data_IF_388219109105
#
_entry.id   IF_388219109105
#
_cell.length_a   1.000
_cell.length_b   1.000
_cell.length_c   1.000
_cell.angle_alpha   90.00
_cell.angle_beta   90.00
_cell.angle_gamma   90.00
#
_symmetry.space_group_name_H-M   'P 1'
#
loop_
_entity.id
_entity.type
_entity.pdbx_description
1 polymer ?
#
# COMPACT_ATOMS: atom_id res chain seq x y z
N UNK A 1 -9.03 -48.30 -11.26
CA UNK A 1 -9.51 -46.73 -11.87
C UNK A 1 -11.26 -46.92 -12.00
N UNK A 2 -11.40 -46.16 -11.41
CA UNK A 2 -13.17 -46.09 -11.07
C UNK A 2 -13.13 -44.28 -11.85
N UNK A 3 -14.04 -44.23 -12.50
CA UNK A 3 -14.35 -43.13 -12.73
C UNK A 3 -15.69 -42.77 -12.15
N UNK A 4 -15.86 -41.73 -11.33
CA UNK A 4 -16.83 -40.72 -10.72
C UNK A 4 -17.11 -39.79 -11.88
N UNK A 5 -18.56 -39.89 -11.99
CA UNK A 5 -19.35 -39.04 -13.19
C UNK A 5 -19.93 -38.20 -12.18
N UNK A 6 -19.88 -36.81 -12.26
CA UNK A 6 -20.70 -35.74 -11.40
C UNK A 6 -21.83 -35.03 -12.45
N UNK A 7 -23.07 -35.78 -11.77
CA UNK A 7 -24.31 -35.25 -12.67
C UNK A 7 -24.60 -33.43 -12.60
N UNK A 8 -24.05 -32.72 -12.79
CA UNK A 8 -24.30 -31.27 -12.43
C UNK A 8 -25.99 -31.51 -13.10
N UNK A 9 -26.98 -30.85 -11.99
CA UNK A 9 -28.51 -30.96 -12.01
C UNK A 9 -28.28 -28.98 -12.32
N UNK A 10 -28.70 -28.84 -13.42
CA UNK A 10 -28.90 -27.21 -13.53
C UNK A 10 -30.61 -27.05 -12.84
N UNK A 11 -30.23 -26.78 -11.48
CA UNK A 11 -31.72 -25.66 -10.82
C UNK A 11 -31.64 -24.49 -11.49
N UNK A 12 -32.38 -24.23 -12.61
CA UNK A 12 -33.00 -23.17 -13.22
C UNK A 12 -34.06 -22.52 -12.30
N UNK A 13 -33.76 -21.60 -11.15
CA UNK A 13 -34.80 -20.70 -10.21
C UNK A 13 -35.22 -19.82 -10.97
N UNK A 14 -36.30 -20.06 -11.88
CA UNK A 14 -37.47 -18.77 -12.04
C UNK A 14 -37.50 -17.68 -10.89
N UNK A 15 -37.20 -16.82 -10.83
CA UNK A 15 -37.34 -15.70 -10.23
C UNK A 15 -38.61 -15.41 -10.46
N UNK A 16 -39.57 -15.67 -9.88
CA UNK A 16 -40.76 -14.27 -10.05
C UNK A 16 -40.74 -13.47 -9.41
N UNK A 17 -40.86 -12.11 -10.24
CA UNK A 17 -40.44 -11.16 -9.97
C UNK A 17 -42.04 -10.75 -9.19
N UNK A 18 -41.73 -10.87 -7.83
CA UNK A 18 -42.50 -10.27 -7.07
C UNK A 18 -42.24 -8.77 -6.82
N UNK A 19 -43.70 -7.92 -7.28
CA UNK A 19 -43.49 -7.04 -7.26
C UNK A 19 -43.99 -5.97 -5.88
N UNK A 20 -42.66 -5.81 -5.26
CA UNK A 20 -42.85 -5.26 -3.75
C UNK A 20 -42.53 -3.73 -3.52
N UNK A 21 -43.22 -2.89 -2.91
CA UNK A 21 -43.16 -1.82 -3.02
C UNK A 21 -42.44 -1.45 -1.72
N UNK A 22 -41.43 -0.75 -1.32
CA UNK A 22 -40.52 -0.12 0.09
C UNK A 22 -40.88 0.99 0.02
N UNK A 23 -41.11 1.30 1.49
CA UNK A 23 -41.55 2.59 2.17
C UNK A 23 -40.52 2.84 2.99
N UNK A 24 -40.09 4.24 3.88
CA UNK A 24 -39.36 4.31 4.62
C UNK A 24 -39.91 5.44 5.66
N UNK A 25 -40.03 5.71 6.18
CA UNK A 25 -41.13 6.62 7.62
C UNK A 25 -40.56 6.97 8.38
N UNK A 26 -40.70 7.77 8.69
CA UNK A 26 -40.48 8.19 10.55
C UNK A 26 -41.78 8.89 11.20
N UNK A 27 -41.95 7.85 12.38
CA UNK A 27 -43.05 8.14 13.64
C UNK A 27 -42.51 9.74 13.89
N UNK A 28 -43.66 9.95 14.64
CA UNK A 28 -43.72 11.07 15.72
C UNK A 28 -42.25 11.13 16.98
N UNK A 29 -41.76 10.25 17.04
CA UNK A 29 -41.11 9.97 18.45
C UNK A 29 -39.84 9.63 17.90
N UNK A 30 -39.51 9.85 15.94
CA UNK A 30 -38.51 9.71 15.61
C UNK A 30 -38.17 8.33 15.04
N UNK A 31 -38.72 7.45 15.80
CA UNK A 31 -38.34 6.38 14.82
C UNK A 31 -38.45 5.80 13.85
N UNK A 32 -37.89 5.40 12.86
CA UNK A 32 -37.80 5.23 11.64
C UNK A 32 -37.74 3.95 11.39
N UNK A 33 -38.88 3.57 10.29
CA UNK A 33 -39.67 2.39 10.33
C UNK A 33 -39.49 2.14 8.40
N UNK A 34 -39.84 0.42 8.29
CA UNK A 34 -39.19 0.10 6.65
C UNK A 34 -40.72 -0.74 6.45
N UNK A 35 -41.75 -0.62 5.91
CA UNK A 35 -42.44 -1.16 5.63
C UNK A 35 -42.45 -1.92 4.25
N UNK A 36 -42.98 -3.60 3.22
CA UNK A 36 -42.54 -4.03 2.51
C UNK A 36 -43.90 -4.27 2.00
N UNK A 37 -44.38 -4.27 1.07
CA UNK A 37 -45.62 -4.18 0.63
C UNK A 37 -45.53 -5.15 -0.69
N UNK A 38 -45.65 -6.66 -0.11
CA UNK A 38 -45.86 -7.86 -1.44
C UNK A 38 -47.06 -8.03 -1.71
N UNK A 39 -47.30 -8.55 -3.49
CA UNK A 39 -48.85 -8.64 -4.17
C UNK A 39 -48.18 -10.06 -4.34
N UNK A 40 -49.03 -11.20 -4.28
CA UNK A 40 -48.78 -12.34 -5.00
C UNK A 40 -49.75 -12.69 -5.92
N UNK A 41 -49.04 -12.56 -7.95
CA UNK A 41 -49.99 -13.10 -8.72
C UNK A 41 -50.75 -14.42 -8.62
N UNK A 42 -52.35 -14.19 -7.87
CA UNK A 42 -52.64 -15.17 -8.45
C UNK A 42 -53.57 -15.57 -6.89
N UNK A 43 -54.84 -15.95 -7.85
CA UNK A 43 -56.72 -16.32 -7.63
C UNK A 43 -56.98 -15.82 -6.11
N UNK A 44 -56.43 -15.37 -5.43
CA UNK A 44 -56.88 -14.31 -4.08
C UNK A 44 -55.83 -13.41 -4.05
N UNK A 45 -56.20 -12.06 -3.93
CA UNK A 45 -55.47 -11.12 -3.55
C UNK A 45 -54.78 -11.32 -2.05
N UNK A 46 -54.18 -11.71 -2.18
CA UNK A 46 -53.21 -11.86 -0.64
C UNK A 46 -51.87 -10.26 -0.80
N UNK A 47 -52.70 -9.74 -0.18
CA UNK A 47 -51.52 -8.31 0.18
C UNK A 47 -50.90 -8.83 1.60
N UNK A 48 -49.58 -8.92 1.32
CA UNK A 48 -48.62 -8.76 2.83
C UNK A 48 -48.37 -7.90 2.98
N UNK A 49 -48.17 -6.86 4.33
CA UNK A 49 -47.74 -6.24 4.59
C UNK A 49 -46.17 -6.08 5.61
N UNK A 50 -44.92 -6.20 5.48
CA UNK A 50 -44.20 -6.15 6.51
C UNK A 50 -43.38 -5.11 7.19
N UNK A 51 -43.60 -5.03 8.16
CA UNK A 51 -42.84 -3.82 8.93
C UNK A 51 -41.49 -4.08 9.51
N UNK A 52 -40.27 -3.30 9.32
CA UNK A 52 -39.37 -3.55 10.11
C UNK A 52 -38.70 -2.14 10.92
N UNK A 53 -37.70 -2.11 11.76
CA UNK A 53 -37.38 -1.39 12.73
C UNK A 53 -36.19 -0.98 11.73
N UNK A 54 -35.67 0.39 11.53
CA UNK A 54 -34.89 0.85 10.61
C UNK A 54 -35.15 1.02 9.10
N UNK A 55 -34.05 1.24 8.80
CA UNK A 55 -33.97 1.64 6.92
C UNK A 55 -33.03 0.32 6.20
N UNK A 56 -33.05 0.05 5.17
CA UNK A 56 -32.20 -0.84 4.53
C UNK A 56 -31.15 0.43 3.92
N UNK A 57 -31.29 2.32 4.11
CA UNK A 57 -30.69 2.92 3.71
C UNK A 57 -29.74 3.81 4.72
N UNK A 58 -28.63 3.89 3.74
CA UNK A 58 -27.53 4.67 4.87
C UNK A 58 -28.08 6.26 5.76
N UNK A 59 -29.54 6.53 5.49
CA UNK A 59 -29.77 8.21 5.86
C UNK A 59 -31.30 8.16 5.97
N UNK A 60 -31.78 8.44 6.69
CA UNK A 60 -33.27 9.17 6.67
C UNK A 60 -33.21 10.80 7.07
N UNK A 61 -33.91 11.45 5.85
CA UNK A 61 -34.89 11.44 4.87
C UNK A 61 -33.88 10.55 3.76
N UNK A 62 -34.32 9.36 2.96
CA UNK A 62 -33.97 8.25 2.52
C UNK A 62 -33.25 9.03 1.08
N UNK A 63 -33.42 10.54 0.39
CA UNK A 63 -33.00 10.97 -0.25
C UNK A 63 -32.28 11.98 0.33
N UNK A 64 -30.98 12.22 0.04
CA UNK A 64 -29.82 13.54 0.20
C UNK A 64 -29.30 13.83 -0.75
N UNK A 65 -29.27 15.18 -0.70
CA UNK A 65 -28.44 15.94 -2.03
C UNK A 65 -26.89 15.20 -1.91
N UNK A 66 -26.56 15.04 -2.97
CA UNK A 66 -24.77 14.44 -2.99
C UNK A 66 -24.18 14.69 -4.47
N UNK A 67 -23.01 14.20 -4.23
CA UNK A 67 -22.20 14.15 -5.84
C UNK A 67 -21.63 12.46 -6.12
N UNK A 68 -21.96 12.06 -7.62
CA UNK A 68 -21.21 11.38 -7.78
C UNK A 68 -20.40 11.70 -9.08
N UNK A 69 -19.47 10.75 -9.00
CA UNK A 69 -18.38 10.25 -9.83
C UNK A 69 -18.56 9.29 -10.81
N UNK A 70 -18.88 8.97 -12.13
CA UNK A 70 -18.76 7.41 -12.64
C UNK A 70 -17.85 6.72 -12.68
N UNK A 71 -16.68 7.33 -12.76
CA UNK A 71 -15.11 7.32 -13.17
C UNK A 71 -14.53 8.03 -12.78
N UNK A 72 -12.78 8.00 -12.54
CA UNK A 72 -12.37 8.50 -11.57
C UNK A 72 -11.23 9.73 -11.96
N UNK A 73 -11.63 10.07 -13.18
CA UNK A 73 -11.72 11.49 -14.25
C UNK A 73 -12.78 12.21 -14.17
N UNK A 74 -13.68 11.74 -14.35
CA UNK A 74 -15.16 12.18 -14.99
C UNK A 74 -15.81 13.32 -14.26
N UNK A 75 -16.12 13.68 -14.95
CA UNK A 75 -17.20 14.93 -14.30
C UNK A 75 -17.76 14.51 -12.78
N UNK A 76 -17.88 15.85 -11.99
CA UNK A 76 -19.03 15.41 -11.35
C UNK A 76 -20.48 16.00 -11.40
N UNK A 77 -21.30 14.95 -10.73
CA UNK A 77 -22.65 15.29 -11.16
C UNK A 77 -23.41 15.30 -9.60
N UNK A 78 -24.04 16.47 -9.47
CA UNK A 78 -25.31 16.50 -8.21
C UNK A 78 -26.45 15.60 -8.56
N UNK A 79 -26.85 14.74 -7.73
CA UNK A 79 -27.89 14.18 -7.49
C UNK A 79 -28.26 14.08 -6.36
N UNK A 80 -30.18 13.91 -6.11
CA UNK A 80 -30.44 13.45 -4.50
C UNK A 80 -29.86 11.58 -4.62
N UNK A 81 -29.14 11.26 -3.57
CA UNK A 81 -29.00 9.95 -3.33
C UNK A 81 -29.56 9.33 -2.66
N UNK A 82 -29.62 7.87 -2.74
CA UNK A 82 -29.73 6.91 -1.86
C UNK A 82 -29.43 6.10 -1.74
N UNK A 83 -28.40 5.44 -0.69
CA UNK A 83 -27.27 4.52 -0.70
C UNK A 83 -27.99 3.49 0.22
N UNK A 84 -28.35 2.03 -0.59
CA UNK A 84 -29.03 0.88 0.03
C UNK A 84 -27.65 0.12 0.72
N UNK A 85 -27.48 0.04 1.65
CA UNK A 85 -26.71 -0.88 2.19
C UNK A 85 -26.85 -2.10 2.38
N UNK A 86 -28.27 -2.80 2.14
CA UNK A 86 -28.78 -4.39 2.09
C UNK A 86 -27.89 -4.75 0.50
N UNK A 87 -28.26 -4.10 -0.78
CA UNK A 87 -27.93 -4.64 -2.03
C UNK A 87 -26.54 -3.97 -2.68
N UNK A 88 -25.80 -2.89 -1.88
CA UNK A 88 -25.12 -2.42 -1.60
C UNK A 88 -24.94 -1.05 -3.33
N UNK A 89 -26.32 -0.67 -3.65
CA UNK A 89 -26.67 -0.08 -4.87
C UNK A 89 -26.97 1.36 -4.39
N UNK A 90 -26.45 2.52 -5.39
CA UNK A 90 -26.00 3.90 -5.25
C UNK A 90 -27.92 4.17 -6.22
N UNK A 91 -28.51 4.77 -5.47
CA UNK A 91 -29.73 5.33 -6.23
C UNK A 91 -29.58 6.76 -6.59
N UNK A 92 -29.56 7.12 -7.75
CA UNK A 92 -29.76 8.61 -8.14
C UNK A 92 -30.89 9.32 -8.56
N UNK A 93 -31.34 10.64 -8.42
CA UNK A 93 -32.39 11.24 -9.02
C UNK A 93 -32.06 12.56 -9.16
N UNK A 94 -32.03 12.73 -10.89
CA UNK A 94 -31.41 13.95 -10.93
C UNK A 94 -31.95 14.62 -11.44
N UNK A 95 -31.70 16.53 -11.14
CA UNK A 95 -32.52 17.25 -11.43
C UNK A 95 -33.26 17.44 -12.73
N UNK A 96 -34.63 17.28 -13.19
CA UNK A 96 -35.47 17.30 -13.93
C UNK A 96 -35.80 16.29 -14.28
N UNK A 97 -35.21 15.21 -13.48
CA UNK A 97 -35.76 13.53 -13.96
C UNK A 97 -36.69 12.99 -12.79
N UNK A 98 -38.03 12.62 -12.85
CA UNK A 98 -38.55 12.13 -12.14
C UNK A 98 -38.15 10.55 -11.59
N UNK A 99 -37.41 9.64 -12.67
CA UNK A 99 -37.10 8.48 -12.75
C UNK A 99 -35.87 8.01 -11.77
N UNK A 100 -35.78 7.30 -10.68
CA UNK A 100 -35.25 6.70 -10.17
C UNK A 100 -33.85 5.85 -10.85
N UNK A 101 -32.99 6.21 -10.95
CA UNK A 101 -31.85 5.28 -11.69
C UNK A 101 -30.71 5.07 -10.75
N UNK A 102 -30.17 3.57 -10.51
CA UNK A 102 -29.63 2.83 -10.29
C UNK A 102 -27.99 3.39 -10.68
N UNK A 103 -27.07 3.27 -10.06
CA UNK A 103 -25.87 3.56 -11.23
C UNK A 103 -25.06 3.48 -9.91
N UNK A 104 -23.82 3.25 -10.66
CA UNK A 104 -22.59 2.44 -10.20
C UNK A 104 -21.51 3.79 -10.12
N UNK A 105 -21.52 4.52 -9.51
CA UNK A 105 -20.30 5.77 -9.22
C UNK A 105 -18.74 4.78 -9.04
N UNK A 106 -17.99 5.30 -9.43
CA UNK A 106 -16.76 5.23 -8.60
C UNK A 106 -16.31 6.10 -7.22
N UNK A 107 -17.01 7.36 -7.45
CA UNK A 107 -16.96 7.90 -5.87
C UNK A 107 -18.14 8.40 -6.11
N UNK A 108 -18.74 8.40 -4.82
CA UNK A 108 -19.71 9.59 -4.56
C UNK A 108 -19.80 10.01 -3.22
N UNK A 109 -20.39 10.57 -2.80
CA UNK A 109 -20.71 11.86 -1.06
C UNK A 109 -22.33 12.24 -0.88
N UNK A 110 -22.62 11.42 0.37
CA UNK A 110 -23.48 12.28 1.13
C UNK A 110 -23.23 12.90 2.48
N UNK A 111 -23.45 13.42 2.75
CA UNK A 111 -23.55 14.15 4.29
C UNK A 111 -22.36 14.52 3.99
N UNK A 112 -21.09 15.19 3.38
CA UNK A 112 -19.74 15.32 3.23
C UNK A 112 -19.13 13.88 3.49
N UNK A 113 -19.57 12.76 4.10
CA UNK A 113 -18.90 11.66 3.84
C UNK A 113 -18.97 11.10 2.37
N UNK A 114 -17.69 10.98 1.79
CA UNK A 114 -17.36 10.68 0.40
C UNK A 114 -16.71 8.89 0.21
N UNK A 115 -17.42 8.57 -0.55
CA UNK A 115 -17.27 6.84 -0.88
C UNK A 115 -16.54 6.24 -1.90
N UNK A 116 -15.75 5.58 -1.93
CA UNK A 116 -15.10 5.23 -2.85
C UNK A 116 -15.41 3.84 -3.35
N UNK A 117 -15.48 3.38 -4.36
CA UNK A 117 -15.73 2.02 -4.98
C UNK A 117 -14.41 1.25 -5.15
N UNK A 118 -14.98 -0.22 -4.24
CA UNK A 118 -13.18 -0.81 -4.55
C UNK A 118 -14.45 -2.41 -5.58
N UNK A 119 -13.72 -2.57 -6.11
CA UNK A 119 -13.56 -4.01 -7.10
C UNK A 119 -13.02 -5.16 -6.82
N UNK A 120 -13.68 -6.39 -6.19
CA UNK A 120 -13.41 -7.33 -5.95
C UNK A 120 -13.92 -8.58 -6.29
N UNK A 121 -13.12 -9.74 -6.71
CA UNK A 121 -13.96 -10.46 -7.84
C UNK A 121 -13.56 -11.69 -6.33
N UNK A 122 -14.68 -12.83 -5.67
CA UNK A 122 -14.39 -13.99 -5.66
C UNK A 122 -14.78 -15.11 -6.13
N UNK A 123 -14.13 -16.21 -6.47
CA UNK A 123 -14.55 -17.04 -7.08
C UNK A 123 -15.40 -16.76 -8.92
N UNK A 124 -14.31 -15.82 -8.86
CA UNK A 124 -15.26 -14.86 -10.57
C UNK A 124 -16.71 -14.37 -10.13
N UNK A 125 -17.04 -14.21 -9.35
CA UNK A 125 -18.04 -13.08 -9.33
C UNK A 125 -17.47 -11.87 -8.40
N UNK A 126 -17.81 -10.75 -9.84
CA UNK A 126 -17.57 -9.48 -9.17
C UNK A 126 -18.95 -8.98 -8.25
N UNK A 127 -18.12 -8.26 -7.17
CA UNK A 127 -18.93 -7.59 -6.19
C UNK A 127 -18.58 -6.46 -6.06
N UNK A 128 -19.13 -5.31 -5.85
CA UNK A 128 -18.63 -4.07 -5.49
C UNK A 128 -19.17 -3.63 -3.94
N UNK A 129 -17.61 -2.71 -3.35
CA UNK A 129 -18.09 -2.40 -1.93
C UNK A 129 -17.81 -0.89 -2.01
N UNK A 130 -18.24 -0.30 -1.49
CA UNK A 130 -18.00 1.25 -1.20
C UNK A 130 -17.51 1.12 0.26
N UNK A 131 -16.38 2.11 0.40
CA UNK A 131 -15.71 2.28 1.53
C UNK A 131 -15.76 4.28 1.73
N UNK A 132 -15.95 4.19 3.00
CA UNK A 132 -15.46 5.86 3.29
C UNK A 132 -14.14 5.44 3.63
N UNK A 133 -13.39 6.42 3.34
CA UNK A 133 -11.67 6.60 4.17
C UNK A 133 -11.94 7.62 5.64
N UNK A 134 -11.67 7.44 5.87
CA UNK A 134 -11.68 7.64 6.87
C UNK A 134 -9.96 8.49 7.33
N UNK A 135 -8.93 7.92 7.12
CA UNK A 135 -7.44 8.62 6.70
C UNK A 135 -7.00 8.50 5.96
N UNK A 136 -6.05 9.43 5.32
CA UNK A 136 -5.82 9.33 3.60
C UNK A 136 -4.33 9.06 4.04
N UNK A 137 -3.76 8.82 4.62
CA UNK A 137 -2.13 8.78 4.53
C UNK A 137 -1.67 7.40 3.71
N UNK A 138 -0.32 7.32 3.45
CA UNK A 138 -0.06 6.56 3.06
C UNK A 138 0.22 4.90 3.54
N UNK A 139 -0.50 4.83 3.99
CA UNK A 139 -1.47 3.56 5.04
C UNK A 139 -2.78 4.04 5.44
N UNK A 140 -3.76 3.93 4.75
CA UNK A 140 -5.44 3.92 4.54
C UNK A 140 -6.06 3.28 5.74
N UNK A 141 -7.21 4.29 6.56
CA UNK A 141 -7.92 3.80 6.84
C UNK A 141 -9.35 3.53 6.49
N UNK A 142 -10.13 2.22 6.46
CA UNK A 142 -11.08 2.76 5.76
C UNK A 142 -12.39 2.02 6.31
N UNK A 143 -13.69 2.56 6.13
CA UNK A 143 -14.63 1.94 6.57
C UNK A 143 -16.22 1.59 5.69
N UNK A 144 -16.57 0.44 6.03
CA UNK A 144 -17.19 -0.03 4.67
C UNK A 144 -18.82 -0.45 5.64
N UNK A 145 -19.76 0.30 5.41
CA UNK A 145 -21.47 0.02 5.84
C UNK A 145 -21.96 -1.26 5.16
N UNK A 146 -22.35 -1.91 6.04
CA UNK A 146 -23.75 -2.55 5.47
C UNK A 146 -24.50 -2.86 6.12
N UNK A 147 -25.90 -3.29 5.81
CA UNK A 147 -26.81 -3.78 6.69
C UNK A 147 -27.25 -5.24 6.89
N UNK A 148 -27.73 -5.64 8.16
CA UNK A 148 -28.25 -6.98 8.12
C UNK A 148 -30.17 -6.71 8.45
N UNK A 149 -30.97 -7.57 8.15
CA UNK A 149 -31.69 -7.76 8.56
C UNK A 149 -32.01 -8.81 9.82
N UNK A 150 -32.27 -9.12 11.22
CA UNK A 150 -32.03 -9.32 12.08
C UNK A 150 -33.38 -9.56 12.73
N UNK A 151 -33.27 -10.18 13.64
CA UNK A 151 -34.62 -10.31 15.09
C UNK A 151 -34.28 -9.14 15.80
N UNK A 152 -35.22 -8.10 16.07
CA UNK A 152 -35.42 -7.33 17.68
C UNK A 152 -34.79 -8.10 18.82
N UNK A 153 -34.00 -7.17 19.14
CA UNK A 153 -33.42 -7.78 20.86
C UNK A 153 -34.43 -7.23 22.11
N UNK A 154 -34.44 -7.59 23.13
CA UNK A 154 -34.97 -7.52 24.00
C UNK A 154 -35.67 -6.23 24.30
N UNK A 155 -34.32 -5.39 24.16
CA UNK A 155 -34.74 -3.67 24.46
C UNK A 155 -35.27 -3.25 23.54
N UNK A 156 -35.44 -3.39 22.02
CA UNK A 156 -35.90 -3.12 20.92
C UNK A 156 -36.87 -3.50 20.91
N UNK A 157 -37.72 -4.97 21.62
CA UNK A 157 -38.98 -5.02 21.53
C UNK A 157 -39.97 -4.47 22.64
N UNK A 158 -38.94 -3.78 23.72
CA UNK A 158 -39.51 -3.10 24.61
C UNK A 158 -40.12 -1.54 24.47
N UNK A 159 -38.88 -1.08 23.80
CA UNK A 159 -39.19 0.20 22.66
C UNK A 159 -40.32 0.42 22.01
N UNK A 160 -40.80 -0.72 20.90
CA UNK A 160 -41.40 -0.71 20.05
C UNK A 160 -42.70 -1.44 20.84
N UNK A 161 -43.10 -1.41 21.92
CA UNK A 161 -44.44 -2.04 22.88
C UNK A 161 -45.62 -1.28 22.62
N UNK A 162 -45.68 -0.04 22.10
CA UNK A 162 -46.37 1.12 21.31
C UNK A 162 -46.86 1.10 20.24
N UNK A 163 -45.88 0.39 19.65
CA UNK A 163 -46.28 0.01 17.80
C UNK A 163 -46.78 -1.44 17.76
N UNK A 164 -47.84 -1.37 18.67
CA UNK A 164 -48.27 -3.49 18.09
C UNK A 164 -49.46 -3.62 16.74
N UNK A 165 -49.64 -2.00 16.40
CA UNK A 165 -50.39 -2.27 15.15
C UNK A 165 -49.11 -2.60 14.09
N UNK A 166 -48.19 -2.28 14.15
CA UNK A 166 -47.55 -2.05 13.14
C UNK A 166 -46.77 -3.89 13.11
N UNK A 167 -47.04 -4.73 13.55
CA UNK A 167 -46.81 -5.93 13.29
C UNK A 167 -45.15 -6.10 12.92
N UNK A 168 -44.29 -5.59 14.11
CA UNK A 168 -42.74 -5.31 13.85
C UNK A 168 -41.95 -6.99 13.44
N UNK A 169 -41.53 -7.10 12.38
CA UNK A 169 -40.82 -8.36 12.10
C UNK A 169 -39.56 -8.75 11.87
N UNK A 170 -38.75 -7.30 12.45
CA UNK A 170 -37.54 -7.36 12.32
C UNK A 170 -36.83 -6.15 12.67
N UNK A 171 -35.28 -6.04 12.57
CA UNK A 171 -34.68 -4.75 12.63
C UNK A 171 -33.50 -4.75 11.48
N UNK A 172 -33.41 -3.52 11.23
CA UNK A 172 -32.34 -3.32 10.48
C UNK A 172 -31.35 -3.25 11.24
N UNK A 173 -30.14 -3.50 11.16
CA UNK A 173 -28.54 -3.14 11.91
C UNK A 173 -27.65 -2.97 10.83
N UNK A 174 -26.79 -1.65 10.75
CA UNK A 174 -25.94 -0.78 10.27
C UNK A 174 -24.81 -1.63 10.71
N UNK A 175 -23.90 -2.45 10.17
CA UNK A 175 -23.04 -3.27 10.64
C UNK A 175 -21.86 -2.47 10.11
N UNK A 176 -20.43 -1.92 10.86
CA UNK A 176 -19.38 -1.21 10.64
C UNK A 176 -18.11 -1.81 10.39
N UNK A 177 -17.47 -2.14 9.35
CA UNK A 177 -16.43 -2.64 9.64
C UNK A 177 -15.25 -2.19 8.90
N UNK A 178 -14.09 -2.10 9.42
CA UNK A 178 -12.85 -1.12 9.20
C UNK A 178 -11.67 -2.56 8.70
N UNK A 179 -10.82 -1.90 7.69
CA UNK A 179 -9.81 -2.08 7.10
C UNK A 179 -9.04 -1.14 6.81
N UNK A 180 -7.54 -1.51 6.60
CA UNK A 180 -6.07 -1.05 6.65
C UNK A 180 -5.79 -1.46 5.18
N UNK A 181 -5.76 -1.03 4.22
CA UNK A 181 -4.64 -0.33 3.17
C UNK A 181 -3.47 0.23 3.10
N UNK A 182 -2.36 -0.82 2.87
CA UNK A 182 -1.24 -0.02 2.74
C UNK A 182 -0.67 0.05 1.45
N UNK A 183 -0.24 1.78 0.81
CA UNK A 183 -0.31 1.92 -0.03
C UNK A 183 -1.09 1.89 -1.37
N UNK A 184 -0.62 0.65 -2.62
CA UNK A 184 -1.63 0.40 -3.27
C UNK A 184 -2.32 -0.82 -3.19
N UNK A 185 -1.64 -1.51 -2.28
CA UNK A 185 -2.10 -2.96 -1.82
C UNK A 185 -3.89 -3.05 -1.02
N UNK A 186 -4.64 -4.64 -1.47
CA UNK A 186 -5.62 -4.59 -0.82
C UNK A 186 -6.21 -4.44 0.12
N UNK A 187 -7.16 -3.73 0.67
CA UNK A 187 -7.70 -3.88 1.78
C UNK A 187 -7.86 -4.66 3.22
N UNK A 188 -6.82 -4.89 4.11
CA UNK A 188 -7.11 -5.64 4.95
C UNK A 188 -8.09 -5.79 6.62
N UNK A 189 -9.09 -6.11 6.17
CA UNK A 189 -10.25 -6.50 7.30
C UNK A 189 -9.43 -6.35 8.08
N UNK A 190 -10.12 -5.23 9.59
CA UNK A 190 -9.63 -5.19 10.89
C UNK A 190 -10.86 -5.35 11.83
N UNK A 191 -10.58 -5.98 12.82
CA UNK A 191 -11.20 -5.47 14.42
C UNK A 191 -10.41 -3.64 14.59
N UNK A 192 -10.91 -3.31 15.79
CA UNK A 192 -10.36 -2.16 16.20
C UNK A 192 -10.22 -2.59 17.73
N UNK A 193 -8.82 -3.50 17.53
CA UNK A 193 -8.03 -4.13 18.90
C UNK A 193 -6.74 -4.47 18.21
N UNK A 194 -6.12 -4.32 19.65
CA UNK A 194 -4.37 -4.76 18.99
C UNK A 194 -3.94 -5.42 18.47
N UNK A 195 -4.63 -6.72 18.80
CA UNK A 195 -3.88 -8.23 18.03
C UNK A 195 -4.43 -7.97 16.26
N UNK A 196 -5.48 -6.98 15.85
CA UNK A 196 -5.72 -6.93 14.68
C UNK A 196 -4.92 -6.05 14.09
N UNK A 197 -4.81 -5.29 15.10
CA UNK A 197 -3.80 -4.00 14.43
C UNK A 197 -2.68 -4.38 13.92
N UNK A 198 -1.84 -5.58 15.00
CA UNK A 198 -0.79 -6.16 15.02
C UNK A 198 -0.33 -6.69 14.05
N UNK A 199 -1.44 -7.69 13.94
CA UNK A 199 -1.90 -8.18 12.25
C UNK A 199 -1.09 -8.18 11.02
N UNK A 200 -2.29 -6.61 11.00
CA UNK A 200 -2.46 -5.72 9.71
C UNK A 200 -1.10 -5.20 9.30
N UNK A 201 -0.56 -4.89 10.52
CA UNK A 201 0.98 -3.93 10.30
C UNK A 201 2.30 -4.74 10.85
N UNK A 202 2.03 -6.42 11.02
CA UNK A 202 3.07 -7.00 11.22
C UNK A 202 4.78 -6.35 10.89
N UNK A 203 5.04 -6.22 9.81
CA UNK A 203 6.27 -6.19 9.34
C UNK A 203 6.62 -4.44 10.15
N UNK A 204 5.89 -3.93 11.03
CA UNK A 204 6.42 -3.27 12.14
C UNK A 204 5.97 -3.41 13.83
N UNK A 205 5.52 -4.88 13.52
CA UNK A 205 4.61 -5.28 15.18
C UNK A 205 5.81 -4.78 16.30
N UNK A 206 6.67 -5.54 16.26
CA UNK A 206 8.04 -5.03 17.19
C UNK A 206 8.09 -3.63 18.00
N UNK A 207 7.82 -2.46 16.83
CA UNK A 207 8.24 -1.05 17.19
C UNK A 207 6.98 -0.90 17.87
N UNK A 208 5.62 -1.32 17.74
CA UNK A 208 4.58 -0.87 17.92
C UNK A 208 3.87 -0.97 18.74
N UNK A 209 4.28 -1.96 19.33
CA UNK A 209 3.72 -3.30 20.52
C UNK A 209 3.46 -2.65 21.82
N UNK A 210 4.49 -1.56 22.18
CA UNK A 210 4.60 -0.58 23.38
C UNK A 210 3.11 0.14 23.26
N UNK A 211 3.14 1.15 21.68
CA UNK A 211 2.36 1.67 21.69
C UNK A 211 0.94 1.69 20.89
N UNK A 212 0.24 0.76 21.24
CA UNK A 212 -1.17 -0.23 21.30
C UNK A 212 -1.32 -0.27 22.32
N UNK A 213 -2.22 -0.02 23.08
CA UNK A 213 -3.35 0.13 24.31
C UNK A 213 -3.98 -1.73 23.98
N UNK A 214 -4.45 -2.36 24.77
CA UNK A 214 -4.96 -3.47 25.01
C UNK A 214 -6.73 -3.42 25.30
N UNK A 215 -6.99 -2.39 25.23
CA UNK A 215 -8.12 -1.99 25.31
C UNK A 215 -8.61 -1.52 23.93
N UNK A 216 -10.30 -2.15 23.63
CA UNK A 216 -10.90 -1.55 22.44
C UNK A 216 -10.57 -0.12 22.38
N UNK A 217 -10.43 0.19 20.73
CA UNK A 217 -9.24 1.43 19.99
C UNK A 217 -10.73 2.23 19.44
N UNK A 218 -10.90 2.90 19.64
CA UNK A 218 -11.36 4.71 18.83
C UNK A 218 -10.56 4.30 17.30
N UNK A 219 -11.39 5.15 16.54
CA UNK A 219 -10.97 5.34 15.00
C UNK A 219 -9.78 6.41 15.27
N UNK A 220 -9.93 7.85 16.31
CA UNK A 220 -8.35 8.52 16.45
C UNK A 220 -7.55 7.60 16.77
N UNK A 221 -7.40 6.94 17.88
CA UNK A 221 -6.62 6.07 18.25
C UNK A 221 -5.99 4.67 17.19
N UNK A 222 -6.56 4.39 16.57
CA UNK A 222 -6.13 3.75 15.52
C UNK A 222 -5.15 4.82 13.94
N UNK A 223 -5.88 5.97 14.14
CA UNK A 223 -5.44 6.93 13.16
C UNK A 223 -4.02 7.39 13.13
N UNK A 224 -3.91 7.31 14.80
CA UNK A 224 -2.43 7.97 15.47
C UNK A 224 -1.15 6.55 15.33
N UNK A 225 -1.94 5.39 15.42
CA UNK A 225 -1.04 4.38 15.60
C UNK A 225 -0.24 4.38 13.92
N UNK A 226 -1.56 4.59 12.79
CA UNK A 226 -1.22 4.99 11.39
C UNK A 226 -0.49 5.38 11.29
N UNK A 227 -0.75 6.41 11.70
CA UNK A 227 0.34 8.24 11.24
C UNK A 227 2.29 7.86 11.84
N UNK A 228 2.14 6.81 12.95
CA UNK A 228 3.35 6.75 13.79
C UNK A 228 4.24 5.33 12.43
N UNK A 229 2.77 4.70 12.36
CA UNK A 229 3.62 3.38 11.46
C UNK A 229 4.28 3.57 10.09
N UNK A 230 3.35 4.67 9.53
CA UNK A 230 3.79 5.53 8.16
C UNK A 230 5.42 5.94 8.16
N UNK A 231 5.72 6.64 9.56
CA UNK A 231 6.79 7.35 9.97
C UNK A 231 7.96 6.10 9.69
N UNK A 232 7.84 5.13 10.66
CA UNK A 232 8.52 3.99 10.88
C UNK A 232 8.59 3.21 9.54
N UNK A 233 7.46 3.33 8.75
CA UNK A 233 8.10 2.97 7.23
C UNK A 233 9.14 3.88 6.56
N UNK A 234 8.80 4.77 6.69
CA UNK A 234 9.31 5.79 5.84
C UNK A 234 11.19 5.92 6.71
N UNK A 235 11.26 5.97 7.65
CA UNK A 235 12.57 5.43 8.46
C UNK A 235 13.26 4.56 7.95
N UNK A 236 12.27 3.25 8.10
CA UNK A 236 12.87 2.14 7.35
C UNK A 236 13.26 1.78 5.77
N UNK A 237 12.63 2.58 4.92
CA UNK A 237 12.90 2.82 3.75
C UNK A 237 13.98 3.35 3.46
N UNK A 238 14.21 4.42 4.46
CA UNK A 238 15.56 4.98 4.00
C UNK A 238 16.75 4.29 4.25
N UNK A 239 16.64 3.66 5.51
CA UNK A 239 17.51 3.17 5.86
C UNK A 239 17.97 1.41 4.82
N UNK A 240 16.93 0.55 4.10
CA UNK A 240 16.64 -0.31 3.27
C UNK A 240 16.81 -0.17 2.02
N UNK A 241 17.17 1.00 1.33
CA UNK A 241 17.32 1.68 -0.22
C UNK A 241 18.58 2.16 -0.36
N UNK A 242 19.60 0.98 0.61
CA UNK A 242 21.17 0.82 0.86
C UNK A 242 21.55 0.28 -0.22
N UNK A 243 22.06 0.51 -1.81
CA UNK A 243 22.92 0.03 -2.75
C UNK A 243 23.71 -1.09 -2.04
N UNK A 244 24.26 -0.26 -1.02
CA UNK A 244 25.31 -1.14 -0.17
C UNK A 244 25.30 -2.61 0.67
N UNK A 245 24.21 -2.93 0.86
CA UNK A 245 23.76 -4.13 1.23
C UNK A 245 23.56 -5.23 0.34
N UNK A 246 23.32 -4.71 -1.20
CA UNK A 246 23.15 -5.74 -2.09
C UNK A 246 24.79 -6.53 -2.79
N UNK A 247 25.06 -7.56 -2.21
CA UNK A 247 25.93 -8.69 -2.60
C UNK A 247 26.12 -8.31 -4.10
N UNK A 248 24.82 -8.35 -5.09
CA UNK A 248 24.81 -8.51 -6.37
C UNK A 248 25.73 -7.45 -7.08
N UNK A 249 25.06 -6.16 -6.56
CA UNK A 249 25.60 -4.75 -7.38
C UNK A 249 27.39 -4.83 -6.56
N UNK A 250 27.72 -5.71 -5.89
CA UNK A 250 29.08 -5.76 -5.28
C UNK A 250 30.07 -6.71 -6.23
N UNK A 251 29.33 -7.48 -6.46
CA UNK A 251 29.69 -8.53 -7.58
C UNK A 251 29.85 -8.56 -8.68
N UNK A 252 28.84 -7.62 -8.98
CA UNK A 252 28.66 -7.02 -10.74
C UNK A 252 30.27 -6.06 -10.88
N UNK A 253 30.25 -5.13 -10.33
CA UNK A 253 31.22 -4.13 -10.02
C UNK A 253 32.60 -4.70 -10.03
N UNK A 254 32.75 -5.99 -8.89
CA UNK A 254 33.67 -6.84 -8.77
C UNK A 254 34.07 -7.13 -10.33
N UNK A 255 33.26 -7.55 -10.88
CA UNK A 255 33.17 -8.31 -12.23
C UNK A 255 33.80 -7.07 -13.31
N UNK A 256 33.67 -5.96 -12.97
CA UNK A 256 33.69 -5.14 -13.94
C UNK A 256 34.81 -4.53 -14.04
N UNK A 257 35.52 -4.48 -12.78
CA UNK A 257 36.95 -3.45 -12.61
C UNK A 257 37.73 -4.29 -12.57
N UNK A 258 38.91 -4.05 -13.02
CA UNK A 258 40.23 -4.48 -13.43
C UNK A 258 41.18 -3.56 -12.53
N UNK A 259 42.09 -4.30 -11.71
CA UNK A 259 43.48 -3.52 -11.41
C UNK A 259 44.03 -3.20 -12.31
N UNK A 260 45.22 -1.98 -12.70
CA UNK A 260 45.90 -2.01 -14.14
C UNK A 260 47.07 -2.86 -13.77
N UNK A 261 47.54 -3.53 -14.63
CA UNK A 261 48.29 -4.48 -14.39
C UNK A 261 50.23 -3.98 -14.50
N UNK A 262 50.18 -2.80 -15.66
CA UNK A 262 50.97 -1.86 -15.11
C UNK A 262 51.94 -1.53 -13.62
N UNK A 263 50.67 -0.53 -12.77
CA UNK A 263 50.51 -0.08 -11.73
C UNK A 263 50.76 -0.99 -11.04
N UNK A 264 49.72 -2.09 -10.67
CA UNK A 264 50.06 -3.33 -9.76
C UNK A 264 51.92 -3.97 -9.73
N UNK A 265 52.30 -4.19 -11.18
CA UNK A 265 53.97 -4.12 -11.42
C UNK A 265 54.65 -3.16 -10.72
N UNK A 266 54.45 -2.10 -10.33
CA UNK A 266 55.31 -1.01 -10.09
C UNK A 266 55.03 -1.07 -8.23
N UNK A 267 54.12 -2.02 -7.70
CA UNK A 267 53.74 -1.78 -6.21
C UNK A 267 53.31 -0.59 -5.88
N UNK A 268 52.50 -0.36 -6.86
CA UNK A 268 51.42 1.30 -6.54
C UNK A 268 50.10 1.07 -6.22
N UNK A 269 49.84 1.28 -5.18
CA UNK A 269 47.84 1.33 -4.87
C UNK A 269 47.36 2.31 -3.81
N UNK A 270 46.31 2.65 -3.91
CA UNK A 270 45.86 3.12 -3.75
C UNK A 270 44.06 3.48 -3.57
N UNK A 271 43.24 4.29 -2.97
CA UNK A 271 42.15 4.39 -2.62
C UNK A 271 41.54 5.55 -3.89
N UNK A 272 40.39 5.31 -4.10
CA UNK A 272 39.17 6.00 -4.78
C UNK A 272 37.60 6.61 -4.33
N UNK A 273 37.46 6.97 -4.65
CA UNK A 273 35.70 7.51 -3.92
C UNK A 273 35.28 8.04 -5.37
N UNK A 274 34.27 7.11 -6.09
CA UNK A 274 33.58 7.09 -7.32
C UNK A 274 31.96 7.99 -6.79
N UNK A 275 31.22 8.89 -7.05
CA UNK A 275 30.57 9.22 -6.98
C UNK A 275 29.17 9.05 -8.20
N UNK A 276 27.57 8.41 -7.93
CA UNK A 276 27.12 8.49 -9.17
C UNK A 276 25.55 8.64 -8.69
N UNK A 277 24.73 8.47 -9.16
CA UNK A 277 23.53 8.79 -8.89
C UNK A 277 22.69 7.07 -10.02
N UNK A 278 21.36 6.78 -8.97
CA UNK A 278 20.85 5.90 -10.21
C UNK A 278 19.62 6.91 -10.23
N UNK A 279 18.98 6.36 -11.16
CA UNK A 279 17.83 7.68 -11.98
C UNK A 279 16.70 6.61 -11.37
N UNK A 280 15.41 6.76 -11.52
CA UNK A 280 14.00 5.92 -11.52
C UNK A 280 13.94 5.24 -12.10
N UNK A 281 14.85 4.65 -13.29
CA UNK A 281 14.87 3.08 -14.55
C UNK A 281 15.69 2.53 -13.94
N UNK A 282 16.63 2.83 -12.96
CA UNK A 282 17.47 2.00 -12.28
C UNK A 282 19.16 2.00 -12.99
N UNK A 283 18.60 3.14 -14.14
CA UNK A 283 20.33 3.62 -14.57
C UNK A 283 21.69 4.29 -13.65
N UNK A 284 22.62 3.71 -13.54
CA UNK A 284 23.80 4.35 -12.99
C UNK A 284 23.95 5.84 -13.86
N UNK A 285 23.78 7.28 -13.53
CA UNK A 285 24.13 8.09 -14.48
C UNK A 285 25.03 9.14 -13.39
N UNK A 286 25.94 9.96 -14.36
CA UNK A 286 26.84 10.80 -13.76
C UNK A 286 28.23 10.44 -13.00
N UNK A 287 28.45 10.20 -12.84
CA UNK A 287 29.71 8.98 -12.90
C UNK A 287 30.58 10.29 -12.65
N UNK A 288 31.23 10.79 -11.44
CA UNK A 288 31.98 11.64 -10.95
C UNK A 288 33.06 11.25 -10.02
N UNK A 289 34.40 11.39 -9.98
CA UNK A 289 35.66 11.20 -9.56
C UNK A 289 35.47 12.22 -8.31
N UNK A 290 35.11 11.69 -6.64
CA UNK A 290 35.30 12.80 -5.64
C UNK A 290 36.55 12.76 -4.73
N UNK A 291 37.86 11.95 -4.91
CA UNK A 291 38.95 12.02 -4.34
C UNK A 291 39.90 12.93 -5.35
N UNK A 292 41.15 12.85 -4.59
CA UNK A 292 42.12 13.66 -5.20
C UNK A 292 42.30 13.06 -6.75
N UNK A 293 42.68 13.61 -7.92
CA UNK A 293 42.88 12.98 -8.71
C UNK A 293 44.49 12.39 -8.72
N UNK A 294 44.42 10.70 -9.08
CA UNK A 294 45.84 9.57 -9.17
C UNK A 294 46.09 9.79 -10.78
N UNK A 295 46.21 10.58 -11.03
CA UNK A 295 46.83 11.43 -12.49
C UNK A 295 47.88 10.04 -13.05
N UNK A 296 47.84 9.14 -14.41
CA UNK A 296 48.63 8.47 -14.75
C UNK A 296 48.53 7.07 -14.23
N UNK A 297 47.83 6.95 -13.15
CA UNK A 297 47.58 5.45 -12.57
C UNK A 297 46.35 4.38 -13.37
N UNK A 298 45.38 5.18 -13.70
CA UNK A 298 44.55 4.94 -14.54
C UNK A 298 43.35 4.25 -13.56
N UNK A 299 43.38 3.91 -12.23
CA UNK A 299 42.96 3.32 -10.80
C UNK A 299 41.09 4.61 -11.29
N UNK A 300 40.94 5.69 -11.94
CA UNK A 300 40.12 6.67 -11.73
C UNK A 300 39.10 6.05 -12.82
N UNK A 301 40.03 5.50 -14.38
CA UNK A 301 39.43 5.35 -15.60
C UNK A 301 39.09 3.92 -15.32
N UNK A 302 39.40 2.99 -14.73
CA UNK A 302 39.01 1.34 -14.27
C UNK A 302 38.10 1.80 -13.09
N UNK A 303 37.62 2.35 -12.77
CA UNK A 303 36.53 2.27 -11.27
C UNK A 303 35.15 3.21 -12.26
N UNK A 304 35.40 4.70 -13.66
CA UNK A 304 34.32 5.02 -13.72
C UNK A 304 34.11 3.70 -14.89
N UNK A 305 34.55 3.36 -15.98
CA UNK A 305 34.47 2.07 -16.93
C UNK A 305 33.52 1.45 -16.16
N UNK A 306 33.62 0.76 -15.06
CA UNK A 306 32.87 -0.44 -14.65
C UNK A 306 32.12 0.38 -13.77
N UNK A 307 31.65 1.41 -13.79
CA UNK A 307 30.31 1.74 -13.13
C UNK A 307 29.74 2.83 -14.24
N UNK A 308 29.85 2.93 -15.50
CA UNK A 308 29.34 3.61 -16.69
C UNK A 308 29.00 2.02 -17.70
N UNK A 309 29.35 1.12 -17.44
CA UNK A 309 29.05 0.06 -18.15
C UNK A 309 28.43 -1.08 -17.68
N UNK A 310 27.94 -0.66 -16.32
CA UNK A 310 26.69 -1.53 -15.32
C UNK A 310 25.68 -1.69 -15.78
N UNK A 311 25.18 -2.97 -15.14
CA UNK A 311 23.81 -3.18 -15.82
C UNK A 311 22.89 -2.32 -15.07
N UNK A 312 21.93 -2.45 -15.55
CA UNK A 312 20.39 -1.42 -14.65
C UNK A 312 20.36 -2.47 -13.36
N UNK A 313 20.39 -1.63 -12.29
CA UNK A 313 19.45 -1.86 -10.61
C UNK A 313 18.71 -2.07 -10.52
N UNK A 314 17.84 -2.45 -9.41
CA UNK A 314 16.67 -2.10 -9.23
C UNK A 314 16.03 -0.41 -9.13
N UNK A 315 14.53 -0.18 -9.48
CA UNK A 315 14.38 0.60 -9.48
C UNK A 315 14.43 1.63 -8.31
N UNK A 316 14.02 0.88 -7.39
CA UNK A 316 14.07 1.11 -5.87
C UNK A 316 15.62 1.26 -5.35
N UNK A 317 16.30 1.45 -5.75
CA UNK A 317 17.98 1.99 -5.42
C UNK A 317 17.69 3.52 -5.93
N UNK A 318 16.62 3.99 -6.70
CA UNK A 318 16.99 5.16 -6.82
C UNK A 318 17.65 6.38 -5.96
N UNK A 319 18.88 7.04 -6.14
CA UNK A 319 19.71 7.54 -5.03
C UNK A 319 20.93 8.48 -5.74
N UNK A 320 21.65 9.42 -4.74
CA UNK A 320 23.30 9.33 -4.87
C UNK A 320 23.95 9.02 -4.08
N UNK A 321 24.82 8.40 -4.71
CA UNK A 321 25.83 7.18 -3.87
C UNK A 321 27.75 7.63 -4.14
N UNK A 322 28.13 7.52 -3.00
CA UNK A 322 29.68 7.33 -3.12
C UNK A 322 30.38 5.86 -2.83
N UNK A 323 30.90 5.16 -3.53
CA UNK A 323 31.60 4.04 -3.65
C UNK A 323 33.06 4.46 -3.36
N UNK A 324 33.95 3.91 -2.14
CA UNK A 324 34.97 3.52 -1.58
C UNK A 324 35.48 2.33 -2.78
N UNK A 325 36.50 2.38 -3.72
CA UNK A 325 37.03 1.48 -4.31
C UNK A 325 38.50 1.55 -4.00
N UNK A 326 39.13 0.82 -3.33
CA UNK A 326 40.20 0.48 -3.10
C UNK A 326 40.88 -1.20 -3.76
N UNK A 327 42.51 -0.40 -4.11
CA UNK A 327 43.25 -1.12 -4.98
C UNK A 327 44.67 -1.63 -4.06
N UNK A 328 44.28 -2.91 -3.46
CA UNK A 328 45.44 -3.36 -2.49
C UNK A 328 46.24 -4.31 -3.76
N UNK A 329 48.13 -4.08 -2.20
CA UNK A 329 48.89 -4.23 -3.10
C UNK A 329 49.40 -5.60 -2.34
N UNK A 330 49.90 -6.82 -2.87
CA UNK A 330 50.53 -7.73 -2.10
C UNK A 330 51.69 -8.63 -2.69
N UNK A 331 53.15 -8.83 -2.13
CA UNK A 331 53.82 -9.23 -2.92
C UNK A 331 54.37 -10.61 -1.86
N UNK A 332 53.98 -11.91 -2.41
CA UNK A 332 54.40 -12.88 -1.28
C UNK A 332 55.58 -13.06 -0.83
N UNK A 333 56.63 -12.14 -1.63
CA UNK A 333 58.17 -12.63 -1.00
C UNK A 333 58.28 -11.90 0.50
N UNK A 334 57.26 -10.44 0.40
CA UNK A 334 57.56 -9.40 1.30
C UNK A 334 56.39 -10.04 2.84
N UNK A 335 57.03 -10.36 4.14
CA UNK A 335 56.45 -10.76 5.61
C UNK A 335 55.18 -9.84 5.64
N UNK A 336 55.35 -8.73 5.15
CA UNK A 336 54.23 -7.86 5.79
C UNK A 336 52.50 -7.86 5.50
N UNK A 337 52.10 -8.70 4.50
CA UNK A 337 50.86 -9.21 4.01
C UNK A 337 50.70 -7.73 2.97
N UNK A 338 49.39 -7.53 2.90
CA UNK A 338 48.77 -6.73 1.78
C UNK A 338 48.54 -5.26 2.27
N UNK A 339 49.48 -4.73 1.17
CA UNK A 339 49.46 -3.01 1.69
C UNK A 339 47.57 -2.53 1.13
N UNK A 340 47.22 -1.87 2.61
CA UNK A 340 46.23 -1.32 2.14
C UNK A 340 46.15 0.22 2.21
N UNK A 341 45.28 1.12 1.35
CA UNK A 341 45.43 2.74 1.68
C UNK A 341 44.81 3.04 2.84
N UNK A 342 45.67 4.14 3.60
CA UNK A 342 44.91 4.75 4.90
C UNK A 342 44.39 6.12 4.82
N UNK A 343 44.60 7.03 3.61
CA UNK A 343 43.84 7.70 3.19
C UNK A 343 42.49 7.72 3.11
N UNK A 344 41.71 8.67 3.59
CA UNK A 344 39.76 8.63 3.16
C UNK A 344 39.43 10.18 2.76
N UNK A 345 38.43 10.03 2.16
CA UNK A 345 38.42 10.93 1.75
C UNK A 345 37.35 12.18 3.03
N UNK A 346 37.74 13.13 3.03
CA UNK A 346 36.67 13.89 4.01
C UNK A 346 35.11 14.14 3.81
N UNK A 347 34.33 14.06 4.64
CA UNK A 347 32.83 14.13 4.62
C UNK A 347 32.44 15.48 3.86
N UNK A 348 33.10 16.15 3.88
CA UNK A 348 32.38 17.23 3.11
C UNK A 348 32.42 17.28 1.46
N UNK A 349 33.51 16.95 1.26
CA UNK A 349 33.65 16.20 -0.13
C UNK A 349 32.71 15.09 -0.67
N UNK A 350 31.76 14.53 0.33
CA UNK A 350 31.08 13.44 -0.28
C UNK A 350 29.75 14.29 -1.10
N UNK A 351 29.50 15.52 -0.75
CA UNK A 351 28.17 16.39 -1.12
C UNK A 351 27.26 15.54 -0.94
N UNK A 352 26.41 15.60 0.37
CA UNK A 352 25.18 14.63 0.81
C UNK A 352 25.05 13.17 0.48
N UNK A 353 25.93 12.38 -0.32
CA UNK A 353 25.88 11.21 -0.74
C UNK A 353 25.85 9.78 0.29
N UNK A 354 25.41 9.53 -0.60
CA UNK A 354 25.24 7.80 0.93
C UNK A 354 26.33 7.11 0.28
N UNK A 355 27.15 6.64 1.55
CA UNK A 355 28.67 6.28 1.36
C UNK A 355 28.13 4.42 1.37
N UNK A 356 28.21 3.59 -0.09
CA UNK A 356 28.71 2.44 0.11
C UNK A 356 29.37 1.79 0.47
N UNK A 357 29.54 0.72 0.74
CA UNK A 357 30.85 -0.86 1.83
C UNK A 357 31.86 -0.43 0.27
N UNK A 358 33.05 -0.48 1.02
CA UNK A 358 34.42 -0.25 -0.06
C UNK A 358 34.77 -1.63 -1.05
N UNK A 359 34.59 -1.48 -1.89
CA UNK A 359 35.04 -2.45 -2.80
C UNK A 359 36.75 -2.72 -2.85
N UNK A 360 37.42 -4.16 -2.65
CA UNK A 360 38.95 -4.47 -2.67
C UNK A 360 39.00 -4.94 -4.18
N UNK A 361 39.66 -4.35 -4.66
CA UNK A 361 40.41 -4.78 -5.67
C UNK A 361 42.13 -5.74 -5.70
N UNK A 362 42.09 -6.59 -5.22
CA UNK A 362 43.59 -6.81 -4.96
C UNK A 362 44.43 -6.97 -6.34
N UNK A 363 45.83 -6.72 -5.95
CA UNK A 363 46.88 -7.25 -6.70
C UNK A 363 48.11 -8.35 -6.09
N UNK A 364 48.47 -9.22 -6.45
CA UNK A 364 49.35 -10.61 -6.31
C UNK A 364 50.65 -10.59 -7.17
N UNK A 365 51.83 -10.06 -6.51
CA UNK A 365 53.13 -10.67 -7.57
C UNK A 365 53.52 -11.04 -6.56
N UNK A 366 54.87 -11.78 -7.28
CA UNK A 366 55.73 -12.84 -6.25
C UNK A 366 57.80 -12.06 -6.74
N UNK A 367 57.48 -10.90 -7.45
CA UNK A 367 58.89 -10.13 -7.71
C UNK A 367 59.41 -9.01 -6.43
N UNK A 368 60.80 -10.25 -7.16
CA UNK A 368 61.66 -9.32 -5.92
C UNK A 368 62.20 -8.04 -6.27
N UNK A 369 62.38 -6.79 -5.05
CA UNK A 369 62.74 -5.59 -5.30
C UNK A 369 61.77 -4.64 -5.94
N UNK A 370 60.50 -4.77 -5.61
CA UNK A 370 59.37 -3.52 -6.00
C UNK A 370 59.68 -2.50 -4.43
N UNK A 371 59.70 -1.65 -4.75
CA UNK A 371 58.73 -0.75 -3.35
C UNK A 371 57.79 -0.59 -3.35
N UNK A 372 56.69 -1.03 -2.37
CA UNK A 372 55.37 -0.27 -2.59
C UNK A 372 55.62 1.29 -2.35
N UNK A 373 54.37 1.75 -2.90
CA UNK A 373 53.81 3.50 -2.89
C UNK A 373 52.32 3.39 -3.08
N UNK A 374 51.97 3.84 -1.79
CA UNK A 374 50.43 4.52 -1.87
C UNK A 374 50.20 6.21 -2.48
N UNK A 375 49.25 5.68 -3.53
CA UNK A 375 49.10 6.81 -3.86
C UNK A 375 47.43 7.90 -4.17
N UNK A 376 47.84 9.01 -3.45
CA UNK A 376 46.95 9.74 -2.38
C UNK A 376 46.81 11.11 -2.79
N UNK A 377 46.34 12.11 -3.25
CA UNK A 377 46.83 13.35 -3.42
C UNK A 377 47.33 13.92 -4.84
N UNK A 378 47.42 15.24 -5.31
CA UNK A 378 48.10 16.16 -6.44
C UNK A 378 49.55 15.85 -6.16
N UNK A 379 49.92 14.77 -6.61
CA UNK A 379 51.55 14.63 -7.12
C UNK A 379 52.04 15.32 -8.56
N UNK A 380 52.45 16.62 -8.50
CA UNK A 380 52.81 17.42 -9.62
C UNK A 380 54.15 16.61 -9.31
#
# INVERSE_FOLDING_TARGET
MHRLAFLVGILSVLSLKTSGQIFVYQEKDGNVFTSVDSYSPGKTNTYTKLTYLGSPFLTFPVWQPGKIRLDMEGNVLDCQLAYNLNTNEVLCRFEGDSAVKTVTPAVFSINNTEFVRYQNSLMGIDYRLYYSIIHNGPTKLLKSLSNQLGYMNSEEQIRVRSYRDLNLSGSYRIITKYFIQKGNGEPKLISLSKKSLMDALADQAFALESKIPTKSLTTNEVIDILNHYDSLVAEARINRAHLSKEDVFRQIFQNKISYPGWVGNQGIYGRIYAGFDIDSLGYVKNVVILSPDNIGFGFTSEAKKALETMSNVAPAFQGRYALPVTFTYENAKEKTGPHIPVNRLPDDRLNKRTVLEEVIVPFTTNKAGIASREVWGYYK
#
